data_IF_730423609707
#
_entry.id   IF_730423609707
#
_cell.length_a   1.000
_cell.length_b   1.000
_cell.length_c   1.000
_cell.angle_alpha   90.00
_cell.angle_beta   90.00
_cell.angle_gamma   90.00
#
_symmetry.space_group_name_H-M   'P 1'
#
loop_
_entity.id
_entity.type
_entity.pdbx_description
1 polymer ?
#
# COMPACT_ATOMS: atom_id res chain seq x y z
N UNK A 1 -10.77 16.13 14.14
CA UNK A 1 -9.73 15.96 13.32
C UNK A 1 -9.21 14.66 12.58
N UNK A 2 -9.23 14.44 10.91
CA UNK A 2 -9.57 13.17 10.10
C UNK A 2 -8.28 12.79 9.92
N UNK A 3 -7.97 11.50 10.86
CA UNK A 3 -7.31 10.79 10.44
C UNK A 3 -7.08 9.97 9.20
N UNK A 4 -5.90 9.57 8.34
CA UNK A 4 -6.17 8.73 7.61
C UNK A 4 -5.20 7.47 7.87
N UNK A 5 -5.78 6.39 7.57
CA UNK A 5 -5.24 5.00 8.07
C UNK A 5 -5.01 4.29 6.66
N UNK A 6 -3.54 4.08 5.91
CA UNK A 6 -3.16 3.35 4.75
C UNK A 6 -3.59 1.40 5.38
N UNK A 7 -3.71 0.83 5.06
CA UNK A 7 -3.39 -0.45 5.08
C UNK A 7 -3.85 -1.34 3.66
N UNK A 8 -2.42 -1.94 3.68
CA UNK A 8 -2.23 -2.57 2.63
C UNK A 8 -2.90 -4.19 2.50
N UNK A 9 -3.63 -4.35 2.00
CA UNK A 9 -4.31 -6.03 1.46
C UNK A 9 -3.53 -6.95 1.12
N UNK A 10 -3.50 -8.01 1.62
CA UNK A 10 -3.04 -9.46 0.93
C UNK A 10 -4.17 -10.22 0.63
N UNK A 11 -3.78 -11.62 0.43
CA UNK A 11 -4.71 -12.49 0.58
C UNK A 11 -4.47 -13.48 1.91
N UNK A 12 -4.49 -12.96 2.94
CA UNK A 12 -4.00 -13.61 3.92
C UNK A 12 -5.35 -13.59 4.81
N UNK A 13 -6.49 -12.80 4.44
CA UNK A 13 -7.78 -12.91 4.92
C UNK A 13 -8.74 -14.55 4.19
N UNK A 14 -7.77 -14.65 3.13
CA UNK A 14 -8.42 -15.97 2.42
C UNK A 14 -7.79 -16.80 3.15
N UNK A 15 -6.48 -17.05 3.05
CA UNK A 15 -5.54 -18.25 3.35
C UNK A 15 -5.87 -18.18 4.51
N UNK A 16 -5.71 -17.72 5.49
CA UNK A 16 -5.76 -17.77 6.83
C UNK A 16 -6.86 -18.62 7.67
N UNK A 17 -6.82 -19.92 8.36
CA UNK A 17 -7.22 -21.08 8.67
C UNK A 17 -8.22 -21.62 7.54
N UNK A 18 -7.85 -21.58 6.07
CA UNK A 18 -8.05 -22.01 4.84
C UNK A 18 -7.14 -23.67 5.18
N UNK A 19 -7.77 -25.01 4.45
CA UNK A 19 -7.16 -26.40 4.21
C UNK A 19 -5.78 -26.13 3.19
N UNK A 20 -5.10 -26.91 3.10
CA UNK A 20 -3.96 -26.84 2.40
C UNK A 20 -4.12 -26.59 1.01
N UNK A 21 -5.29 -27.55 0.24
CA UNK A 21 -5.73 -27.31 -0.93
C UNK A 21 -6.08 -26.46 -1.33
N UNK A 22 -7.18 -25.80 -1.33
CA UNK A 22 -7.18 -24.32 -1.24
C UNK A 22 -6.93 -23.56 -0.71
N UNK A 23 -5.61 -23.34 0.08
CA UNK A 23 -4.88 -22.13 0.57
C UNK A 23 -3.22 -22.42 -0.93
N UNK A 24 -3.20 -23.39 -1.39
CA UNK A 24 -2.55 -23.29 -2.53
C UNK A 24 -2.84 -23.18 -4.02
N UNK A 25 -4.20 -23.43 -4.13
CA UNK A 25 -5.36 -22.98 -4.93
C UNK A 25 -5.35 -21.55 -4.98
N UNK A 26 -5.74 -20.47 -3.77
CA UNK A 26 -5.69 -19.28 -3.43
C UNK A 26 -4.28 -18.38 -3.90
N UNK A 27 -2.94 -19.39 -3.89
CA UNK A 27 -1.82 -18.65 -4.00
C UNK A 27 -1.62 -18.93 -5.82
N UNK A 28 -1.60 -19.77 -6.16
CA UNK A 28 -1.80 -20.58 -7.60
C UNK A 28 -2.54 -19.12 -8.36
N UNK A 29 -3.21 -18.88 -7.74
CA UNK A 29 -4.50 -17.77 -8.36
C UNK A 29 -3.86 -15.97 -7.88
N UNK A 30 -3.38 -16.29 -7.08
CA UNK A 30 -2.48 -14.85 -6.57
C UNK A 30 -1.75 -14.16 -8.05
N UNK A 31 -1.86 -12.47 -8.57
CA UNK A 31 -1.89 -12.04 -9.45
C UNK A 31 -2.76 -12.57 -10.86
N UNK A 32 -3.64 -13.39 -10.79
CA UNK A 32 -4.82 -13.54 -12.05
C UNK A 32 -5.36 -12.77 -12.26
N UNK A 33 -5.87 -12.10 -13.02
CA UNK A 33 -7.15 -11.28 -13.12
C UNK A 33 -8.18 -12.57 -13.49
N UNK A 34 -9.46 -12.02 -13.14
CA UNK A 34 -10.88 -13.14 -12.91
C UNK A 34 -11.22 -14.15 -14.32
N UNK A 35 -10.60 -12.87 -15.10
CA UNK A 35 -10.77 -13.58 -16.63
C UNK A 35 -10.09 -14.71 -16.92
N UNK A 36 -8.91 -14.38 -16.53
CA UNK A 36 -7.73 -15.48 -16.67
C UNK A 36 -8.01 -17.20 -15.68
N UNK A 37 -8.75 -16.98 -15.09
CA UNK A 37 -9.38 -18.01 -14.19
C UNK A 37 -10.38 -19.43 -14.71
N UNK A 38 -9.67 -20.45 -14.71
CA UNK A 38 -10.42 -21.43 -15.38
C UNK A 38 -12.08 -21.55 -14.88
N UNK A 39 -12.74 -21.66 -15.42
CA UNK A 39 -14.54 -21.64 -15.12
C UNK A 39 -14.82 -22.08 -13.58
N UNK A 40 -14.19 -23.40 -13.36
CA UNK A 40 -14.65 -24.37 -12.64
C UNK A 40 -13.94 -23.64 -11.41
N UNK A 41 -13.00 -23.70 -11.44
CA UNK A 41 -11.64 -22.97 -10.51
C UNK A 41 -12.48 -21.72 -10.02
N UNK A 42 -12.81 -20.88 -10.69
CA UNK A 42 -13.58 -19.54 -10.92
C UNK A 42 -14.61 -20.02 -9.70
N UNK A 43 -15.38 -20.83 -10.16
CA UNK A 43 -16.74 -21.25 -9.10
C UNK A 43 -16.63 -21.78 -7.61
N UNK A 44 -15.22 -22.31 -8.08
CA UNK A 44 -15.18 -22.76 -6.40
C UNK A 44 -14.66 -21.76 -5.45
N UNK A 45 -13.18 -20.88 -6.18
CA UNK A 45 -12.69 -19.66 -5.51
C UNK A 45 -13.76 -18.72 -4.62
N UNK A 46 -14.75 -18.21 -5.92
CA UNK A 46 -15.37 -17.49 -5.87
C UNK A 46 -16.16 -17.98 -4.30
N UNK A 47 -17.19 -18.86 -4.65
CA UNK A 47 -17.80 -19.64 -3.68
C UNK A 47 -16.90 -19.76 -2.20
N UNK A 48 -15.82 -19.86 -2.20
CA UNK A 48 -14.91 -20.04 -0.85
C UNK A 48 -14.72 -18.39 -0.34
N UNK A 49 -14.42 -17.17 -1.44
CA UNK A 49 -14.59 -15.97 -0.76
C UNK A 49 -15.41 -15.57 -0.46
N UNK A 50 -17.00 -15.51 -0.90
CA UNK A 50 -18.25 -15.38 -0.44
C UNK A 50 -18.39 -15.80 1.11
N UNK A 51 -18.25 -17.13 1.21
CA UNK A 51 -18.13 -17.81 2.27
C UNK A 51 -17.20 -16.85 3.02
N UNK A 52 -16.01 -16.64 3.44
CA UNK A 52 -15.26 -16.04 3.95
C UNK A 52 -15.85 -14.59 4.22
N UNK A 53 -16.16 -13.87 3.41
CA UNK A 53 -16.60 -12.38 3.49
C UNK A 53 -17.77 -12.54 4.31
N UNK A 54 -18.85 -13.47 3.91
CA UNK A 54 -20.14 -13.63 4.66
C UNK A 54 -19.90 -13.54 6.27
N UNK A 55 -19.26 -14.44 6.17
CA UNK A 55 -18.40 -14.18 7.87
C UNK A 55 -17.76 -13.15 8.57
N UNK A 56 -17.04 -12.17 7.77
CA UNK A 56 -16.62 -11.00 8.12
C UNK A 56 -17.50 -10.14 8.54
N UNK A 57 -18.98 -10.11 7.89
CA UNK A 57 -19.79 -9.19 7.71
C UNK A 57 -20.76 -9.36 9.37
N UNK A 58 -20.65 -10.65 9.58
CA UNK A 58 -21.44 -11.18 10.34
C UNK A 58 -20.29 -10.95 12.24
N UNK A 59 -18.67 -10.68 11.70
CA UNK A 59 -17.96 -10.87 12.87
C UNK A 59 -18.35 -9.93 13.46
N UNK A 60 -17.65 -9.75 14.97
CA UNK A 60 -17.85 -8.70 15.61
C UNK A 60 -16.19 -7.77 15.97
N UNK A 61 -16.00 -7.01 16.43
CA UNK A 61 -14.18 -6.47 16.10
C UNK A 61 -13.43 -7.70 16.74
N UNK A 62 -13.66 -8.34 17.92
CA UNK A 62 -12.86 -9.44 18.34
C UNK A 62 -12.74 -10.37 17.85
N UNK A 63 -13.88 -10.64 16.79
CA UNK A 63 -13.79 -11.74 16.08
C UNK A 63 -13.26 -11.63 14.66
N UNK A 64 -13.29 -10.32 14.13
CA UNK A 64 -12.72 -9.65 12.99
C UNK A 64 -11.03 -9.89 13.17
N UNK A 65 -10.49 -9.29 14.76
CA UNK A 65 -9.42 -9.19 14.97
C UNK A 65 -8.53 -10.34 14.85
N UNK A 66 -9.09 -11.58 14.69
CA UNK A 66 -8.53 -12.89 14.87
C UNK A 66 -8.61 -13.23 13.15
N UNK A 67 -9.18 -12.57 12.22
CA UNK A 67 -9.70 -13.37 10.93
C UNK A 67 -8.29 -12.94 10.31
N UNK A 68 -7.54 -12.08 10.40
CA UNK A 68 -5.99 -11.69 9.76
C UNK A 68 -5.53 -10.84 9.95
N UNK A 69 -4.26 -10.26 9.98
CA UNK A 69 -3.15 -9.60 10.39
C UNK A 69 -3.11 -8.11 9.99
N UNK A 70 -4.46 -7.79 8.63
CA UNK A 70 -4.83 -6.49 8.75
C UNK A 70 -5.96 -5.81 9.44
N UNK A 71 -7.00 -6.78 9.85
CA UNK A 71 -7.81 -6.58 10.54
C UNK A 71 -7.78 -6.87 12.01
N UNK A 72 -6.10 -7.30 12.58
CA UNK A 72 -5.72 -7.41 14.09
C UNK A 72 -4.93 -5.61 14.05
N UNK A 73 -4.16 -5.20 13.17
CA UNK A 73 -4.28 -3.93 13.09
C UNK A 73 -5.13 -3.17 12.95
N UNK A 74 -6.13 -3.10 12.16
CA UNK A 74 -7.49 -2.08 11.97
C UNK A 74 -8.46 -2.15 13.62
N UNK A 75 -8.64 -2.74 14.25
CA UNK A 75 -9.67 -3.08 15.26
C UNK A 75 -8.18 -3.09 16.55
N UNK A 76 -6.96 -3.29 16.49
CA UNK A 76 -6.34 -2.89 17.84
C UNK A 76 -5.81 -1.26 18.08
N UNK A 77 -5.82 -0.64 16.72
CA UNK A 77 -5.55 0.74 16.88
C UNK A 77 -6.72 1.90 17.18
N UNK A 78 -8.24 1.05 17.46
CA UNK A 78 -9.18 1.34 18.25
C UNK A 78 -9.13 0.65 19.58
N UNK A 79 -8.58 -0.24 19.95
CA UNK A 79 -8.69 -0.50 21.63
C UNK A 79 -10.18 -0.93 21.88
N UNK A 80 -11.10 -1.27 20.74
CA UNK A 80 -12.24 -1.63 20.77
C UNK A 80 -13.08 -0.52 20.94
N UNK A 81 -12.37 0.87 20.64
CA UNK A 81 -13.67 1.64 20.28
C UNK A 81 -13.62 2.93 19.11
N UNK A 82 -13.58 1.97 18.30
CA UNK A 82 -13.69 2.34 16.81
C UNK A 82 -14.83 4.04 16.69
N UNK A 83 -16.17 3.46 17.59
CA UNK A 83 -17.07 4.50 17.36
C UNK A 83 -16.29 6.06 17.91
N UNK A 84 -15.18 6.24 19.04
CA UNK A 84 -15.03 7.34 19.24
C UNK A 84 -14.11 8.25 18.53
N UNK A 85 -13.62 7.73 17.14
CA UNK A 85 -13.02 8.03 16.00
C UNK A 85 -13.62 7.65 14.78
N UNK A 86 -15.31 8.08 14.47
CA UNK A 86 -15.77 8.00 13.04
C UNK A 86 -15.41 8.58 11.83
N UNK A 87 -14.57 10.07 11.82
CA UNK A 87 -14.16 10.51 11.16
C UNK A 87 -12.83 10.17 10.42
N UNK A 88 -12.27 8.86 11.24
CA UNK A 88 -10.75 8.20 11.04
C UNK A 88 -11.81 7.91 9.05
N UNK A 89 -10.48 8.39 8.12
CA UNK A 89 -10.74 7.18 7.04
C UNK A 89 -9.77 6.27 6.80
N UNK A 90 -10.07 5.15 6.47
CA UNK A 90 -9.59 4.03 6.21
C UNK A 90 -8.94 3.85 4.24
N UNK A 91 -7.92 3.47 4.00
CA UNK A 91 -7.49 3.75 2.93
C UNK A 91 -6.96 2.00 2.75
N UNK A 92 -7.50 1.26 1.80
CA UNK A 92 -7.45 -0.01 1.59
C UNK A 92 -7.10 -0.38 0.04
N UNK A 93 -5.38 -0.91 0.60
CA UNK A 93 -4.72 -0.66 -0.91
C UNK A 93 -4.34 -2.62 -1.17
N UNK A 94 -4.97 -2.67 -2.16
CA UNK A 94 -4.91 -4.18 -2.32
C UNK A 94 -3.62 -4.33 -3.13
N UNK A 95 -3.10 -5.64 -2.72
CA UNK A 95 -1.68 -6.09 -3.48
C UNK A 95 -1.63 -6.95 -4.67
N UNK A 96 -2.98 -7.08 -5.17
CA UNK A 96 -3.71 -7.66 -6.63
C UNK A 96 -4.76 -7.01 -7.46
N UNK A 97 -5.03 -7.15 -8.48
CA UNK A 97 -6.15 -7.19 -9.11
C UNK A 97 -7.65 -7.53 -8.42
N UNK A 98 -7.44 -8.88 -8.58
CA UNK A 98 -8.72 -9.80 -8.25
C UNK A 98 -8.54 -10.18 -6.72
N UNK A 99 -7.90 -11.11 -6.27
CA UNK A 99 -8.09 -11.68 -4.96
C UNK A 99 -7.86 -10.90 -3.94
N UNK A 100 -6.93 -9.91 -4.21
CA UNK A 100 -6.15 -8.49 -2.77
C UNK A 100 -7.35 -7.24 -3.12
N UNK A 101 -8.22 -7.41 -4.50
CA UNK A 101 -9.07 -6.43 -4.77
C UNK A 101 -10.84 -6.99 -3.65
N UNK A 102 -11.04 -8.31 -4.02
CA UNK A 102 -11.90 -8.84 -3.20
C UNK A 102 -11.86 -8.92 -1.83
N UNK A 103 -10.83 -8.83 -1.74
CA UNK A 103 -10.48 -8.61 0.30
C UNK A 103 -10.79 -7.27 0.58
N UNK A 104 -9.81 -6.80 -0.58
CA UNK A 104 -9.64 -5.09 0.05
C UNK A 104 -11.52 -4.70 0.08
N UNK A 105 -12.38 -4.71 -0.99
CA UNK A 105 -13.96 -4.49 -1.34
C UNK A 105 -14.41 -5.09 0.28
N UNK A 106 -14.27 -6.35 0.23
CA UNK A 106 -15.08 -7.00 1.74
C UNK A 106 -14.40 -6.00 3.18
N UNK A 107 -13.36 -5.71 3.32
CA UNK A 107 -12.79 -5.39 4.54
C UNK A 107 -13.46 -3.45 4.27
N UNK A 108 -13.50 -2.97 3.07
CA UNK A 108 -14.35 -1.94 3.25
C UNK A 108 -15.86 -1.99 3.86
N UNK A 109 -16.24 -2.82 3.07
CA UNK A 109 -18.02 -3.21 3.47
C UNK A 109 -18.23 -3.13 4.99
N UNK A 110 -17.17 -3.87 5.59
CA UNK A 110 -17.71 -4.69 6.68
C UNK A 110 -17.33 -2.91 7.62
N UNK A 111 -15.60 -2.59 7.30
CA UNK A 111 -15.56 -0.89 8.08
C UNK A 111 -16.83 -0.05 7.97
N UNK A 112 -17.23 -0.15 6.75
CA UNK A 112 -18.21 1.12 6.62
C UNK A 112 -19.97 0.71 7.07
N UNK A 113 -20.04 -0.31 7.27
CA UNK A 113 -20.97 -1.39 8.65
C UNK A 113 -21.01 -0.48 9.92
N UNK A 114 -19.60 -0.74 10.08
CA UNK A 114 -19.50 -0.28 11.01
C UNK A 114 -19.41 1.04 11.52
N UNK A 115 -19.79 1.42 10.94
CA UNK A 115 -20.17 3.39 10.88
C UNK A 115 -18.75 4.22 10.66
N UNK A 116 -17.39 3.20 9.85
CA UNK A 116 -15.92 4.03 9.49
C UNK A 116 -15.99 4.65 8.34
N UNK A 117 -15.35 5.39 8.08
CA UNK A 117 -14.91 5.59 6.01
C UNK A 117 -14.25 5.04 5.74
N UNK A 118 -14.64 3.77 4.57
CA UNK A 118 -13.42 3.70 4.22
C UNK A 118 -13.30 3.13 2.69
N UNK A 119 -12.36 3.10 1.76
CA UNK A 119 -12.49 3.34 0.47
C UNK A 119 -11.16 1.96 0.18
N UNK A 120 -11.26 1.75 -1.79
CA UNK A 120 -10.11 0.63 -1.73
C UNK A 120 -9.44 2.07 -2.83
N UNK A 121 -7.98 1.99 -2.64
CA UNK A 121 -7.20 2.58 -3.10
C UNK A 121 -6.71 1.70 -4.47
N UNK A 122 -6.97 2.27 -5.95
CA UNK A 122 -6.97 1.61 -6.81
C UNK A 122 -5.68 1.93 -7.76
N UNK A 123 -4.57 1.12 -7.69
CA UNK A 123 -3.16 1.58 -8.55
C UNK A 123 -2.98 0.63 -9.71
N UNK A 124 -3.00 0.86 -10.69
CA UNK A 124 -3.18 0.56 -11.98
C UNK A 124 -2.13 -0.41 -11.91
N UNK A 125 -1.93 -1.80 -12.56
CA UNK A 125 -0.69 -2.30 -12.48
C UNK A 125 -0.05 -2.80 -11.17
N UNK A 126 -0.23 -2.48 -10.21
CA UNK A 126 0.21 -3.25 -8.73
C UNK A 126 -0.14 -4.41 -8.58
N UNK A 127 1.16 -5.39 -9.25
CA UNK A 127 1.05 -6.80 -9.29
C UNK A 127 2.17 -7.40 -9.54
N UNK A 128 2.89 -8.46 -9.21
CA UNK A 128 3.97 -8.84 -9.41
C UNK A 128 4.52 -9.62 -9.90
N UNK A 129 3.59 -9.56 -12.01
CA UNK A 129 4.05 -10.55 -12.71
C UNK A 129 4.89 -10.06 -13.40
N UNK A 130 5.42 -8.82 -13.47
CA UNK A 130 6.19 -7.97 -14.18
C UNK A 130 6.91 -7.01 -13.09
N UNK A 131 8.09 -6.86 -12.96
CA UNK A 131 9.06 -5.93 -12.62
C UNK A 131 8.70 -4.72 -12.68
N UNK A 132 9.16 -4.38 -13.92
CA UNK A 132 8.83 -3.17 -14.43
C UNK A 132 7.45 -2.29 -14.62
N UNK A 133 6.48 -3.15 -14.54
CA UNK A 133 5.41 -2.52 -14.11
C UNK A 133 4.94 -2.63 -12.60
N UNK A 134 5.26 -2.97 -11.93
CA UNK A 134 4.90 -3.64 -10.15
C UNK A 134 5.97 -2.08 -10.57
N UNK A 135 7.47 -1.66 -10.62
CA UNK A 135 7.83 -0.44 -10.43
C UNK A 135 7.18 0.98 -10.97
N UNK A 136 6.61 0.76 -11.80
CA UNK A 136 6.10 2.08 -12.10
C UNK A 136 4.40 2.16 -11.60
N UNK A 137 3.99 0.99 -11.03
CA UNK A 137 3.34 0.97 -10.39
C UNK A 137 3.23 1.73 -8.63
N UNK A 138 4.48 1.43 -8.72
CA UNK A 138 4.94 1.68 -7.05
C UNK A 138 5.57 3.54 -7.09
N UNK A 139 5.90 3.83 -8.22
CA UNK A 139 5.90 5.18 -8.39
C UNK A 139 4.70 5.57 -8.75
N UNK A 140 3.84 5.27 -8.99
CA UNK A 140 2.44 6.00 -8.81
C UNK A 140 1.89 6.20 -8.00
N UNK A 141 1.89 5.03 -6.78
CA UNK A 141 1.65 4.85 -5.16
C UNK A 141 2.36 5.85 -4.29
N UNK A 142 3.54 6.75 -4.50
CA UNK A 142 4.07 7.26 -4.79
C UNK A 142 3.24 8.79 -4.19
N UNK A 143 3.16 8.90 -5.95
CA UNK A 143 2.42 10.46 -6.32
C UNK A 143 1.32 10.18 -5.59
N UNK A 144 0.22 9.23 -5.12
CA UNK A 144 -0.82 9.45 -4.72
C UNK A 144 -0.62 9.60 -3.41
N UNK A 145 0.37 8.71 -2.38
CA UNK A 145 0.55 8.83 -1.04
C UNK A 145 1.07 11.00 -1.20
N UNK A 146 2.08 11.08 -1.72
CA UNK A 146 2.19 12.36 -1.77
C UNK A 146 0.99 13.36 -2.35
N UNK A 147 0.14 13.37 -2.97
CA UNK A 147 -1.13 13.85 -2.46
C UNK A 147 -2.19 14.02 -1.10
N UNK A 148 -2.49 12.69 -1.13
CA UNK A 148 -3.34 12.25 -0.27
C UNK A 148 -2.83 12.66 1.22
N UNK A 149 -1.82 12.28 1.58
CA UNK A 149 -1.33 12.57 2.89
C UNK A 149 -0.98 14.20 3.21
N UNK A 150 -0.39 14.75 2.18
CA UNK A 150 -0.45 16.21 2.25
C UNK A 150 -1.73 16.87 2.30
N UNK A 151 -2.77 16.43 1.69
CA UNK A 151 -4.49 17.09 1.94
C UNK A 151 -4.58 16.95 3.29
N UNK A 152 -4.26 15.56 3.87
CA UNK A 152 -4.63 15.06 5.54
C UNK A 152 -3.80 15.76 6.24
N UNK A 153 -2.94 16.08 6.02
CA UNK A 153 -2.14 17.29 7.26
C UNK A 153 -2.25 18.66 6.92
N UNK A 154 -2.72 19.28 5.87
CA UNK A 154 -3.18 20.40 5.30
C UNK A 154 -4.62 20.98 6.44
N UNK A 155 -5.63 19.53 6.39
CA UNK A 155 -6.31 19.47 7.32
C UNK A 155 -5.96 19.31 8.77
N UNK A 156 -5.09 19.07 9.34
CA UNK A 156 -4.85 19.06 10.58
C UNK A 156 -4.84 17.60 11.22
N UNK A 157 -4.86 16.65 10.33
CA UNK A 157 -4.93 15.29 10.45
C UNK A 157 -3.89 14.33 10.61
N UNK A 158 -3.60 13.19 11.18
CA UNK A 158 -2.52 12.68 11.33
C UNK A 158 -2.69 11.25 9.96
N UNK A 159 -1.55 10.96 9.85
CA UNK A 159 -1.00 10.07 8.56
C UNK A 159 -0.90 8.60 9.01
N UNK A 160 -1.47 7.67 9.11
CA UNK A 160 -1.23 6.17 10.22
C UNK A 160 -0.89 5.21 8.89
N UNK A 161 -0.25 4.70 8.92
CA UNK A 161 0.57 3.46 8.33
C UNK A 161 0.46 2.01 8.87
N UNK A 162 -1.00 1.39 8.51
CA UNK A 162 -1.21 -0.29 9.36
C UNK A 162 -0.51 -0.78 8.25
N UNK A 163 0.96 -1.49 9.00
CA UNK A 163 1.73 -2.59 8.26
C UNK A 163 1.78 -3.38 8.67
N UNK A 164 0.41 -4.12 8.88
CA UNK A 164 0.39 -5.59 9.83
C UNK A 164 0.26 -6.33 8.84
N UNK A 165 -0.23 -6.41 7.73
CA UNK A 165 -0.90 -7.24 6.92
C UNK A 165 -0.49 -6.72 5.52
N UNK A 166 -0.67 -7.70 4.37
CA UNK A 166 -0.31 -6.99 3.10
C UNK A 166 0.73 -7.60 2.30
N UNK A 167 0.68 -7.73 1.12
CA UNK A 167 2.05 -7.76 0.14
C UNK A 167 3.34 -7.83 0.58
N UNK A 168 4.29 -8.32 0.63
CA UNK A 168 5.68 -7.82 1.36
C UNK A 168 6.62 -7.03 1.21
N UNK A 169 6.37 -6.63 -0.42
CA UNK A 169 7.58 -5.64 -1.25
C UNK A 169 6.89 -4.68 -1.42
N UNK A 170 5.11 -4.31 -1.29
CA UNK A 170 4.96 -2.93 -0.94
C UNK A 170 5.05 -2.66 0.14
N UNK A 171 4.58 -3.92 1.17
CA UNK A 171 5.28 -3.01 2.96
C UNK A 171 6.30 -2.23 2.92
N UNK A 172 7.31 -3.13 2.60
CA UNK A 172 9.13 -3.01 2.18
C UNK A 172 9.18 -1.55 1.93
N UNK A 173 8.86 -1.06 0.78
CA UNK A 173 8.45 0.22 0.01
C UNK A 173 7.59 1.32 0.67
N UNK A 174 6.66 0.78 1.14
CA UNK A 174 5.20 2.23 2.28
C UNK A 174 6.32 1.73 3.71
N UNK A 175 7.28 1.07 3.95
CA UNK A 175 8.01 1.23 5.53
C UNK A 175 9.08 2.36 4.70
N UNK A 176 9.48 2.85 3.77
CA UNK A 176 10.26 3.80 3.24
C UNK A 176 9.85 5.24 3.39
N UNK A 177 8.23 4.92 2.49
CA UNK A 177 7.39 6.09 2.11
C UNK A 177 7.29 6.47 3.40
N UNK A 178 6.62 5.78 4.81
CA UNK A 178 5.97 6.12 6.29
C UNK A 178 7.05 6.81 6.89
N UNK A 179 8.46 6.61 6.72
CA UNK A 179 9.76 7.83 7.57
C UNK A 179 9.69 8.84 7.10
N UNK A 180 8.85 9.43 6.07
CA UNK A 180 8.38 10.59 5.40
C UNK A 180 7.36 11.19 5.77
N UNK A 181 6.17 10.73 5.25
CA UNK A 181 4.52 11.18 5.34
C UNK A 181 3.49 10.24 7.02
N UNK A 182 4.17 9.40 7.07
CA UNK A 182 3.75 8.76 8.00
C UNK A 182 3.82 9.64 9.66
N UNK A 183 2.84 9.90 10.29
CA UNK A 183 3.02 10.16 12.16
C UNK A 183 2.93 9.29 12.64
N UNK A 184 2.47 7.64 12.17
CA UNK A 184 2.86 6.34 13.00
C UNK A 184 2.71 5.90 11.82
N UNK A 185 3.20 4.76 12.43
CA UNK A 185 3.61 3.78 11.17
C UNK A 185 3.12 2.55 12.34
N UNK A 186 2.38 1.19 12.44
CA UNK A 186 2.22 -0.06 13.01
C UNK A 186 2.32 -0.83 12.28
N UNK A 187 2.79 -1.85 13.11
CA UNK A 187 3.16 -3.38 12.56
C UNK A 187 2.60 -4.09 13.86
N UNK A 188 1.68 -5.59 13.15
CA UNK A 188 1.73 -6.84 14.00
C UNK A 188 3.20 -7.46 14.91
N UNK A 189 2.79 -7.65 16.46
CA UNK A 189 3.83 -8.30 17.01
C UNK A 189 3.38 -9.89 17.14
N UNK A 190 4.43 -10.85 16.25
CA UNK A 190 3.96 -12.27 15.91
C UNK A 190 3.59 -13.11 17.26
N UNK A 191 4.04 -12.49 18.31
CA UNK A 191 3.73 -13.36 20.10
C UNK A 191 2.72 -12.47 20.74
N UNK A 192 2.45 -11.60 20.70
CA UNK A 192 1.43 -10.67 21.76
C UNK A 192 0.66 -9.59 20.41
N UNK A 193 -1.22 -9.91 21.44
CA UNK A 193 -2.00 -9.10 20.72
C UNK A 193 -1.78 -7.45 20.38
N UNK A 194 -0.43 -7.21 21.12
CA UNK A 194 0.42 -5.58 21.18
C UNK A 194 0.56 -4.99 19.84
N UNK A 195 0.64 -4.04 19.65
CA UNK A 195 0.62 -3.41 18.27
C UNK A 195 1.88 -2.71 18.11
N UNK A 196 3.10 -2.93 17.32
CA UNK A 196 4.27 -2.31 17.72
C UNK A 196 4.20 -1.37 16.72
N UNK A 197 4.44 0.24 17.02
CA UNK A 197 4.78 1.38 16.51
C UNK A 197 6.01 1.23 16.25
N UNK A 198 6.42 1.52 14.95
CA UNK A 198 7.69 1.78 14.28
C UNK A 198 8.12 3.08 14.29
N UNK A 199 9.16 3.39 15.42
CA UNK A 199 9.82 4.71 15.64
C UNK A 199 9.94 5.25 14.06
N UNK A 200 9.84 6.54 13.93
CA UNK A 200 10.03 7.42 12.90
C UNK A 200 11.41 8.21 12.84
N UNK A 201 12.24 7.98 12.34
CA UNK A 201 13.49 8.22 12.18
C UNK A 201 13.28 9.77 11.26
N UNK A 202 13.98 10.77 12.00
CA UNK A 202 13.89 12.07 11.54
C UNK A 202 14.67 12.35 10.35
N UNK A 203 14.92 11.33 9.18
CA UNK A 203 15.38 11.55 7.87
C UNK A 203 15.01 12.30 7.25
N UNK A 204 15.76 13.05 6.37
CA UNK A 204 15.39 14.15 5.07
C UNK A 204 16.11 13.47 3.79
N UNK A 205 15.91 14.07 2.71
CA UNK A 205 16.76 13.84 1.58
C UNK A 205 18.17 14.47 1.64
N UNK A 206 19.25 14.08 1.24
CA UNK A 206 20.52 14.45 1.39
C UNK A 206 20.34 14.78 -0.33
N UNK A 207 19.94 15.75 -0.62
CA UNK A 207 20.03 16.37 -2.31
C UNK A 207 21.26 16.73 -2.92
N UNK A 208 22.44 17.22 -1.56
CA UNK A 208 23.71 17.46 -2.84
C UNK A 208 24.26 16.02 -2.79
N UNK A 209 24.66 15.24 -1.51
CA UNK A 209 24.65 14.60 -1.73
C UNK A 209 24.75 13.37 -2.82
N UNK A 210 22.81 13.21 -2.97
CA UNK A 210 22.34 12.35 -3.91
C UNK A 210 22.17 12.99 -5.68
N UNK A 211 22.25 14.39 -5.87
CA UNK A 211 22.07 14.79 -7.26
C UNK A 211 23.27 15.52 -7.09
N UNK A 212 24.19 16.39 -6.43
CA UNK A 212 25.22 16.86 -6.79
C UNK A 212 25.54 17.97 -7.79
N UNK A 213 26.42 17.79 -8.89
CA UNK A 213 26.60 18.35 -10.03
C UNK A 213 25.10 17.98 -10.99
N UNK A 214 24.75 17.06 -11.03
CA UNK A 214 23.83 16.33 -11.88
C UNK A 214 22.61 16.94 -11.48
N UNK A 215 22.18 17.75 -10.44
CA UNK A 215 20.72 18.14 -9.99
C UNK A 215 19.80 19.17 -11.19
N UNK A 216 20.51 19.78 -12.05
CA UNK A 216 19.98 20.12 -13.12
C UNK A 216 18.95 19.01 -14.17
N UNK A 217 20.06 17.72 -14.41
CA UNK A 217 19.74 16.94 -15.43
C UNK A 217 18.59 16.39 -14.64
N UNK A 218 18.26 15.83 -13.47
CA UNK A 218 17.49 15.50 -12.75
C UNK A 218 16.22 15.68 -12.64
N UNK A 219 16.35 17.44 -12.57
CA UNK A 219 14.87 18.53 -12.67
C UNK A 219 14.09 18.25 -14.29
N UNK A 220 15.30 18.60 -15.75
CA UNK A 220 14.64 18.28 -16.98
C UNK A 220 14.58 16.50 -16.76
N UNK A 221 14.96 15.55 -16.43
CA UNK A 221 13.99 14.50 -16.17
C UNK A 221 12.77 14.29 -15.53
N UNK A 222 12.70 15.31 -14.69
CA UNK A 222 11.41 15.47 -14.00
C UNK A 222 10.79 16.21 -14.61
N UNK A 223 10.57 16.95 -14.99
CA UNK A 223 10.05 17.66 -16.16
C UNK A 223 9.43 17.30 -17.75
N UNK A 224 10.48 16.74 -18.28
CA UNK A 224 10.61 16.01 -19.74
C UNK A 224 9.74 14.46 -19.59
N UNK A 225 9.79 14.33 -18.39
CA UNK A 225 8.91 12.75 -17.86
C UNK A 225 10.22 11.29 -18.69
N UNK A 226 10.66 11.36 -19.20
CA UNK A 226 11.64 10.92 -20.37
C UNK A 226 12.86 11.44 -20.89
N UNK A 227 14.39 10.95 -21.02
CA UNK A 227 15.17 11.23 -21.54
C UNK A 227 16.19 10.24 -22.49
N UNK A 228 16.97 10.52 -22.73
CA UNK A 228 18.12 9.01 -23.43
C UNK A 228 18.66 8.99 -22.46
N UNK A 229 18.88 7.27 -22.45
CA UNK A 229 19.21 6.59 -21.31
C UNK A 229 20.70 7.25 -20.88
N UNK A 230 21.98 7.48 -22.27
CA UNK A 230 22.91 7.70 -22.47
C UNK A 230 23.09 9.16 -22.08
N UNK A 231 22.34 10.08 -21.93
CA UNK A 231 22.01 11.55 -21.08
C UNK A 231 22.08 11.34 -19.69
N UNK A 232 21.29 10.42 -19.17
CA UNK A 232 20.84 9.76 -17.51
C UNK A 232 21.99 9.01 -17.20
N UNK A 233 22.91 8.65 -17.96
CA UNK A 233 24.15 7.42 -16.68
C UNK A 233 25.10 7.95 -15.73
N UNK A 234 24.84 9.76 -15.71
CA UNK A 234 25.77 10.34 -14.60
C UNK A 234 24.14 10.03 -12.88
N UNK A 235 23.25 9.78 -13.29
CA UNK A 235 22.03 9.85 -12.22
C UNK A 235 22.57 8.52 -11.55
N UNK A 236 22.60 8.60 -10.12
CA UNK A 236 22.18 7.52 -9.61
C UNK A 236 20.93 5.96 -9.96
N UNK A 237 21.73 5.01 -9.82
CA UNK A 237 20.81 3.96 -10.72
C UNK A 237 19.16 4.00 -9.84
N UNK A 238 19.67 4.09 -8.54
CA UNK A 238 17.87 4.34 -7.49
C UNK A 238 17.11 5.26 -8.07
N UNK A 239 17.51 6.05 -8.84
CA UNK A 239 16.61 7.63 -9.29
C UNK A 239 16.22 7.35 -10.50
N UNK A 240 16.67 6.55 -11.39
CA UNK A 240 16.24 5.65 -13.08
C UNK A 240 15.55 4.05 -13.30
N UNK A 241 14.72 4.32 -14.29
CA UNK A 241 14.56 2.97 -14.91
C UNK A 241 14.46 3.20 -16.47
N UNK A 242 15.64 2.31 -17.09
CA UNK A 242 16.01 2.33 -18.39
C UNK A 242 14.69 1.53 -19.03
N UNK A 243 14.39 1.85 -20.38
CA UNK A 243 13.69 1.35 -21.43
C UNK A 243 14.15 1.66 -22.46
N UNK A 244 13.95 0.63 -23.05
CA UNK A 244 13.97 0.87 -24.82
C UNK A 244 15.44 2.06 -25.35
N UNK A 245 16.28 2.27 -24.45
CA UNK A 245 16.88 3.26 -24.50
C UNK A 245 16.83 4.47 -23.81
N UNK A 246 15.45 4.49 -23.83
CA UNK A 246 14.72 5.57 -22.26
C UNK A 246 14.86 5.45 -21.45
N UNK A 247 15.59 6.98 -20.42
CA UNK A 247 15.19 6.85 -18.66
C UNK A 247 14.21 7.44 -18.19
N UNK A 248 13.12 7.05 -17.40
CA UNK A 248 12.30 7.94 -16.74
C UNK A 248 12.64 7.49 -15.24
N UNK A 249 12.51 7.95 -14.00
CA UNK A 249 12.39 7.93 -12.71
C UNK A 249 11.84 6.80 -12.66
N UNK A 250 12.46 6.33 -11.39
CA UNK A 250 12.11 5.03 -10.77
C UNK A 250 11.02 5.29 -9.78
N UNK A 251 10.73 4.26 -8.62
CA UNK A 251 10.18 4.47 -7.80
C UNK A 251 10.47 5.77 -6.67
N UNK A 252 11.75 5.19 -6.66
CA UNK A 252 12.55 6.12 -5.62
C UNK A 252 13.44 7.24 -6.25
N UNK A 253 13.14 7.49 -7.15
CA UNK A 253 13.25 9.21 -7.90
C UNK A 253 12.01 9.77 -7.91
N UNK A 254 11.07 9.26 -8.41
CA UNK A 254 9.68 9.57 -8.36
C UNK A 254 9.39 10.16 -6.68
N UNK A 255 9.66 9.54 -5.56
CA UNK A 255 9.79 10.20 -4.19
C UNK A 255 10.72 10.82 -3.97
N UNK A 256 12.00 10.73 -4.62
CA UNK A 256 12.86 12.12 -4.49
C UNK A 256 12.61 13.24 -4.68
N UNK A 257 11.92 13.13 -5.83
CA UNK A 257 11.51 14.03 -6.32
C UNK A 257 10.02 14.57 -6.19
N UNK A 258 9.20 14.45 -5.54
CA UNK A 258 8.17 14.51 -4.32
C UNK A 258 8.51 15.28 -3.22
N UNK A 259 9.58 14.97 -2.93
CA UNK A 259 10.43 15.49 -1.24
C UNK A 259 10.85 16.89 -1.89
N UNK A 260 11.87 16.53 -3.05
CA UNK A 260 12.48 18.00 -3.34
C UNK A 260 11.24 19.06 -3.41
N UNK A 261 10.47 18.86 -4.42
CA UNK A 261 9.66 19.56 -4.29
C UNK A 261 8.66 20.39 -3.17
N UNK A 262 8.21 19.30 -2.48
CA UNK A 262 7.87 19.60 -0.65
C UNK A 262 8.68 20.80 -0.32
N UNK A 263 9.99 20.40 -0.08
CA UNK A 263 10.81 21.05 0.58
C UNK A 263 11.22 22.83 0.26
N UNK A 264 10.76 22.84 -1.36
CA UNK A 264 10.67 24.51 -1.87
C UNK A 264 9.56 24.77 -1.92
N UNK A 265 8.56 24.28 -1.30
CA UNK A 265 7.31 24.87 -1.33
C UNK A 265 6.70 25.33 0.25
N UNK A 266 7.50 25.00 1.33
CA UNK A 266 8.00 24.66 2.63
C UNK A 266 8.22 25.86 2.97
#
# INVERSE_FOLDING_TARGET
MRNIILTPCGIDFLTHGAESDMRERLKAAVNLREEEVAAEELASLSRFIEERLTRLNQATMDTARLMCAELEGIVSLYDGHAEERPADRHVLLPADAWLGGRVAQGLRDWLQWRGLEAEVLHIEDLHTRDIRSFRRSMARLARTCDTLFSETHAEGGEVIFNLTGGFRDIRGFLRVVGMFYADQTISGFQTSPELWSIPKLPVGLDEERLLGEHAELFERLCVAQTLPAEDCEPLPEALIMVEEGWATLSEWGTLASLLIQRAQRG
#
